data_IF_101029369177
#
_entry.id   IF_101029369177
#
_cell.length_a   1.000
_cell.length_b   1.000
_cell.length_c   1.000
_cell.angle_alpha   90.00
_cell.angle_beta   90.00
_cell.angle_gamma   90.00
#
_symmetry.space_group_name_H-M   'P 1'
#
loop_
_entity.id
_entity.type
_entity.pdbx_description
1 polymer ?
#
# COMPACT_ATOMS: atom_id res chain seq x y z
N UNK A 1 -15.34 20.05 -2.86
CA UNK A 1 -14.80 18.84 -1.89
C UNK A 1 -15.76 19.46 -0.55
N UNK A 2 -16.30 18.08 -0.56
CA UNK A 2 -17.21 18.12 0.76
C UNK A 2 -17.01 16.98 1.80
N UNK A 3 -15.91 16.18 2.32
CA UNK A 3 -15.54 15.47 3.47
C UNK A 3 -15.87 16.42 4.50
N UNK A 4 -16.53 15.67 5.72
CA UNK A 4 -16.59 15.52 6.97
C UNK A 4 -15.68 16.35 8.06
N UNK A 5 -15.61 17.25 8.84
CA UNK A 5 -14.98 17.21 9.79
C UNK A 5 -14.25 16.22 10.27
N UNK A 6 -15.38 15.18 11.04
CA UNK A 6 -15.01 13.35 11.08
C UNK A 6 -14.18 12.86 10.23
N UNK A 7 -14.50 12.92 8.96
CA UNK A 7 -13.48 12.28 7.88
C UNK A 7 -12.11 12.89 7.88
N UNK A 8 -12.06 13.99 7.95
CA UNK A 8 -10.92 14.84 8.17
C UNK A 8 -10.13 14.56 9.51
N UNK A 9 -10.96 14.22 10.55
CA UNK A 9 -10.07 13.89 11.79
C UNK A 9 -9.16 12.72 11.82
N UNK A 10 -10.17 11.74 11.41
CA UNK A 10 -10.07 10.39 11.44
C UNK A 10 -8.85 9.54 10.44
N UNK A 11 -8.62 10.76 9.41
CA UNK A 11 -7.61 10.62 8.47
C UNK A 11 -6.21 11.12 8.93
N UNK A 12 -6.71 12.34 9.86
CA UNK A 12 -4.94 12.70 10.47
C UNK A 12 -4.70 12.00 11.57
N UNK A 13 -5.88 11.64 12.30
CA UNK A 13 -5.50 10.25 13.45
C UNK A 13 -4.31 9.02 12.63
N UNK A 14 -4.51 8.94 11.49
CA UNK A 14 -4.60 7.73 10.73
C UNK A 14 -3.00 7.98 10.25
N UNK A 15 -2.86 9.10 9.78
CA UNK A 15 -1.28 9.69 9.54
C UNK A 15 -0.85 10.16 11.06
N UNK A 16 -1.04 10.73 12.22
CA UNK A 16 -0.18 10.28 13.44
C UNK A 16 0.07 9.17 13.90
N UNK A 17 -0.47 7.80 13.83
CA UNK A 17 -0.19 6.56 14.12
C UNK A 17 0.86 5.68 13.46
N UNK A 18 0.48 6.69 11.65
CA UNK A 18 1.74 5.52 10.45
C UNK A 18 3.56 6.23 10.91
N UNK A 19 2.97 8.07 11.27
CA UNK A 19 4.34 8.37 11.60
C UNK A 19 4.97 7.88 13.04
N UNK A 20 4.09 7.07 14.35
CA UNK A 20 4.39 6.57 15.45
C UNK A 20 4.81 4.97 15.15
N UNK A 21 4.44 4.40 13.87
CA UNK A 21 4.63 3.11 13.78
C UNK A 21 6.11 3.15 12.63
N UNK A 22 6.08 3.81 11.90
CA UNK A 22 7.22 4.58 11.73
C UNK A 22 8.62 4.91 11.95
N UNK A 23 8.55 5.36 13.38
CA UNK A 23 9.48 6.22 14.68
C UNK A 23 9.54 4.18 15.25
N UNK A 24 8.69 3.80 15.57
CA UNK A 24 8.86 2.68 16.82
C UNK A 24 9.39 1.44 15.93
N UNK A 25 8.10 0.86 14.53
CA UNK A 25 8.32 -0.34 14.41
C UNK A 25 8.19 -0.13 12.72
N UNK A 26 9.09 0.44 12.43
CA UNK A 26 9.80 0.85 10.91
C UNK A 26 9.45 -0.19 10.07
N UNK A 27 9.97 -1.41 9.83
CA UNK A 27 9.42 -2.34 9.66
C UNK A 27 7.85 -3.05 9.01
N UNK A 28 7.07 -2.60 10.09
CA UNK A 28 5.59 -2.98 9.85
C UNK A 28 4.91 -1.99 9.05
N UNK A 29 5.42 -1.23 8.65
CA UNK A 29 5.52 0.20 7.68
C UNK A 29 6.12 0.04 6.24
N UNK A 30 7.20 -0.23 6.64
CA UNK A 30 8.05 -0.88 5.10
C UNK A 30 7.62 -2.42 4.56
N UNK A 31 6.81 -3.27 5.23
CA UNK A 31 6.24 -4.56 4.71
C UNK A 31 4.89 -4.10 4.31
N UNK A 32 4.27 -3.31 4.71
CA UNK A 32 2.81 -2.89 4.25
C UNK A 32 2.52 -2.91 2.83
N UNK A 33 1.13 -3.38 2.50
CA UNK A 33 0.10 -3.69 2.98
C UNK A 33 -0.11 -5.21 3.21
N UNK A 34 -0.63 -5.34 4.46
CA UNK A 34 -0.66 -6.88 5.42
C UNK A 34 -2.27 -7.15 4.67
N UNK A 35 -3.08 -6.76 4.92
CA UNK A 35 -4.41 -6.85 4.74
C UNK A 35 -5.02 -7.17 3.84
N UNK A 36 -4.80 -6.16 2.75
CA UNK A 36 -5.44 -6.09 1.46
C UNK A 36 -5.13 -7.46 0.53
N UNK A 37 -6.03 -7.79 -0.33
CA UNK A 37 -5.90 -9.07 -1.26
C UNK A 37 -4.89 -9.27 -2.20
N UNK A 38 -3.77 -7.65 -2.59
CA UNK A 38 -2.55 -8.32 -3.36
C UNK A 38 -1.60 -7.51 -2.20
N UNK A 39 -0.22 -7.47 -2.09
CA UNK A 39 0.65 -6.81 -1.00
C UNK A 39 1.57 -6.01 -1.99
N UNK A 40 2.81 -5.49 -2.05
CA UNK A 40 3.67 -5.02 -2.46
C UNK A 40 3.71 -5.09 -4.02
N UNK A 41 3.72 -4.54 -4.87
CA UNK A 41 4.47 -4.95 -6.18
C UNK A 41 5.73 -4.75 -6.16
N UNK A 42 6.43 -5.75 -7.24
CA UNK A 42 7.84 -5.86 -7.70
C UNK A 42 7.55 -5.27 -8.69
N UNK A 43 7.75 -3.85 -9.12
CA UNK A 43 7.60 -2.92 -10.05
C UNK A 43 9.09 -2.97 -10.70
N UNK A 44 9.94 -3.40 -10.06
CA UNK A 44 11.29 -3.67 -11.26
C UNK A 44 11.05 -4.97 -11.91
N UNK A 45 10.62 -5.98 -11.23
CA UNK A 45 10.62 -6.76 -11.98
C UNK A 45 9.51 -6.53 -12.70
N UNK A 46 8.28 -6.42 -12.82
CA UNK A 46 7.10 -5.94 -13.90
C UNK A 46 7.67 -4.72 -14.90
N UNK A 47 8.92 -4.14 -14.47
CA UNK A 47 9.50 -2.94 -15.44
C UNK A 47 10.30 -4.13 -16.62
N UNK A 48 10.94 -5.28 -16.27
CA UNK A 48 11.79 -6.07 -16.63
C UNK A 48 11.34 -7.48 -17.90
N UNK A 49 10.18 -7.73 -16.94
CA UNK A 49 9.77 -8.90 -17.28
C UNK A 49 8.16 -8.90 -17.61
N UNK A 50 7.87 -8.03 -18.43
CA UNK A 50 6.61 -7.34 -19.02
C UNK A 50 5.37 -8.24 -19.26
N UNK A 51 4.40 -8.84 -18.74
CA UNK A 51 3.56 -9.42 -19.06
C UNK A 51 2.29 -8.41 -19.22
N UNK A 52 1.76 -8.36 -20.80
CA UNK A 52 1.21 -7.49 -21.47
C UNK A 52 0.16 -7.72 -21.64
N UNK A 53 -0.53 -9.28 -21.68
CA UNK A 53 -1.84 -9.41 -22.10
C UNK A 53 -2.23 -10.48 -21.18
N UNK A 54 -3.58 -11.18 -20.80
CA UNK A 54 -3.98 -12.40 -20.54
C UNK A 54 -3.20 -13.35 -21.17
N UNK A 55 -2.68 -14.41 -20.63
CA UNK A 55 -2.45 -15.56 -21.50
C UNK A 55 -3.24 -16.75 -20.70
N UNK A 56 -3.98 -17.62 -21.37
CA UNK A 56 -4.31 -18.98 -20.37
C UNK A 56 -3.69 -20.38 -20.30
N UNK A 57 -2.80 -20.04 -19.66
CA UNK A 57 -1.57 -21.31 -19.13
C UNK A 57 -0.66 -20.62 -19.81
N UNK A 58 0.37 -20.64 -19.42
CA UNK A 58 1.91 -20.13 -19.67
C UNK A 58 2.50 -21.58 -20.29
N UNK A 59 2.99 -20.93 -21.66
CA UNK A 59 4.11 -21.80 -21.95
C UNK A 59 5.18 -20.26 -21.98
#
# INVERSE_FOLDING_TARGET
ETESKQTLDAFADALIKIAEEAHHEPELLKTAPHITPVGRLDEVKAARELVLRWSVGGE
#
